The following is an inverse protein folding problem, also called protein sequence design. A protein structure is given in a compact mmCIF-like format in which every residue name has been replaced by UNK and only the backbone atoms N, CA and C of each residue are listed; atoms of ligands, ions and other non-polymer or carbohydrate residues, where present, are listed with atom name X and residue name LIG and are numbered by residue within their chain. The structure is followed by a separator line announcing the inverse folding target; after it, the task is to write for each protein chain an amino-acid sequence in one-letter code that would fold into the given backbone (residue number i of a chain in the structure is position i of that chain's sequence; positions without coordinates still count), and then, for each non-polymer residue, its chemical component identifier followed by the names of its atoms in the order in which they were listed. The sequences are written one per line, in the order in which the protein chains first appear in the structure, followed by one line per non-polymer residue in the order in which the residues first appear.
data_IF_353807316892
#
_entry.id   IF_353807316892
#
_cell.length_a   1.000
_cell.length_b   1.000
_cell.length_c   1.000
_cell.angle_alpha   90.00
_cell.angle_beta   90.00
_cell.angle_gamma   90.00
#
_symmetry.space_group_name_H-M   'P 1'
#
loop_
_entity.id
_entity.type
_entity.pdbx_description
1 polymer ?
#
# COMPACT_ATOMS: atom_id res chain seq x y z
N UNK A 1 -3.50 -1.05 20.82
CA UNK A 1 -2.74 -1.02 19.38
C UNK A 1 -3.97 -1.12 17.95
N UNK A 2 -4.60 0.00 17.54
CA UNK A 2 -5.53 -0.44 16.37
C UNK A 2 -5.09 -2.17 15.45
N UNK A 3 -3.83 -1.67 15.16
CA UNK A 3 -3.48 -2.40 14.06
C UNK A 3 -3.06 -4.09 15.16
N UNK A 4 -2.40 -4.06 16.12
CA UNK A 4 -2.43 -5.54 16.90
C UNK A 4 -3.85 -5.95 17.40
N UNK A 5 -4.71 -5.13 17.76
CA UNK A 5 -6.15 -5.04 17.94
C UNK A 5 -6.87 -6.17 16.75
N UNK A 6 -6.44 -5.90 15.30
CA UNK A 6 -7.21 -5.94 14.31
C UNK A 6 -6.66 -7.63 14.01
N UNK A 7 -5.81 -8.60 14.08
CA UNK A 7 -5.93 -9.82 14.62
C UNK A 7 -5.18 -9.95 12.96
N UNK A 8 -4.24 -9.15 12.49
CA UNK A 8 -2.96 -9.04 11.46
C UNK A 8 -2.23 -10.32 11.62
N UNK A 9 -1.71 -10.73 10.63
CA UNK A 9 -0.63 -11.34 11.35
C UNK A 9 0.86 -11.09 11.17
N UNK A 10 1.82 -11.29 12.22
CA UNK A 10 3.09 -10.38 12.35
C UNK A 10 3.87 -11.32 11.30
N UNK A 11 4.70 -10.20 10.51
CA UNK A 11 5.54 -10.91 9.71
C UNK A 11 7.01 -10.16 10.71
N UNK A 12 8.03 -10.47 10.31
CA UNK A 12 8.95 -10.44 10.83
C UNK A 12 9.84 -10.83 9.73
N UNK A 13 10.21 -10.72 8.65
CA UNK A 13 11.16 -10.63 7.33
C UNK A 13 10.86 -11.12 6.17
N UNK A 14 11.49 -11.61 5.12
CA UNK A 14 11.49 -11.64 3.65
C UNK A 14 12.35 -12.91 3.33
N UNK A 15 11.33 -14.15 3.08
CA UNK A 15 12.69 -15.59 2.36
C UNK A 15 13.09 -15.07 0.67
N UNK A 16 13.81 -15.54 1.02
CA UNK A 16 14.10 -15.62 -0.80
C UNK A 16 14.64 -17.21 -1.26
N UNK A 17 14.10 -17.35 -2.26
CA UNK A 17 14.63 -19.01 -2.70
C UNK A 17 14.51 -18.78 -4.10
N UNK A 18 15.42 -19.58 -4.54
CA UNK A 18 15.84 -19.53 -6.16
C UNK A 18 14.36 -20.68 -6.67
N UNK A 19 13.93 -20.69 -7.68
CA UNK A 19 13.07 -21.57 -8.18
C UNK A 19 13.60 -23.33 -8.36
N UNK A 20 14.81 -23.32 -8.55
CA UNK A 20 15.15 -24.94 -7.98
C UNK A 20 15.88 -25.92 -6.84
N UNK A 21 15.69 -24.72 -5.77
CA UNK A 21 15.75 -24.63 -4.64
C UNK A 21 17.58 -24.67 -3.72
N UNK A 22 18.25 -24.53 -4.94
CA UNK A 22 19.24 -24.23 -5.01
C UNK A 22 20.10 -23.44 -4.23
N UNK A 23 19.49 -22.40 -3.50
CA UNK A 23 19.76 -21.54 -2.55
C UNK A 23 19.02 -20.79 -1.84
N UNK A 24 18.81 -20.44 -1.00
CA UNK A 24 17.80 -19.59 0.06
C UNK A 24 18.77 -18.88 0.96
N UNK A 25 18.01 -17.56 1.72
CA UNK A 25 18.40 -16.93 2.51
C UNK A 25 16.69 -16.18 3.00
N UNK A 26 16.67 -16.31 4.12
CA UNK A 26 16.15 -15.32 5.14
C UNK A 26 16.65 -13.73 5.41
N UNK A 27 15.92 -12.67 5.21
CA UNK A 27 16.10 -11.15 5.52
C UNK A 27 15.13 -11.33 6.89
N UNK A 28 16.16 -10.65 8.08
CA UNK A 28 15.26 -11.14 9.16
C UNK A 28 15.13 -9.62 9.92
N UNK A 29 14.03 -8.57 10.30
CA UNK A 29 14.02 -7.30 10.12
C UNK A 29 14.72 -6.91 11.82
N UNK A 30 14.73 -7.82 12.65
CA UNK A 30 15.64 -7.67 13.51
C UNK A 30 16.86 -7.71 13.94
N UNK A 31 17.80 -7.92 12.31
CA UNK A 31 18.77 -8.17 12.30
C UNK A 31 19.37 -6.96 11.46
N UNK A 32 18.57 -6.29 11.47
CA UNK A 32 19.02 -4.80 10.58
C UNK A 32 18.25 -3.63 11.18
N UNK A 33 16.99 -4.04 11.81
CA UNK A 33 15.76 -2.72 12.42
C UNK A 33 16.20 -2.91 14.37
N UNK A 34 16.47 -1.47 14.79
CA UNK A 34 16.14 -1.28 15.98
C UNK A 34 14.70 -0.91 16.50
N UNK A 35 14.65 -1.82 17.92
CA UNK A 35 13.00 -1.38 18.24
C UNK A 35 12.91 -0.20 17.96
N UNK A 36 11.58 -0.20 18.55
CA UNK A 36 10.37 -1.44 18.21
C UNK A 36 10.08 -1.59 16.95
N UNK A 37 10.89 -1.30 15.66
CA UNK A 37 10.69 -1.56 14.09
C UNK A 37 11.27 -2.87 13.32
N UNK A 38 10.67 -3.76 14.45
CA UNK A 38 11.14 -5.02 14.22
C UNK A 38 10.24 -6.07 13.65
N UNK A 39 9.10 -5.53 13.52
CA UNK A 39 8.01 -6.13 12.47
C UNK A 39 7.14 -5.56 11.61
N UNK A 40 6.10 -6.16 10.94
CA UNK A 40 5.35 -5.74 10.28
C UNK A 40 3.87 -6.50 10.02
N UNK A 41 3.16 -6.45 9.43
CA UNK A 41 1.92 -7.39 9.35
C UNK A 41 1.52 -8.19 7.66
N UNK A 42 1.08 -9.05 7.65
CA UNK A 42 0.40 -9.41 6.46
C UNK A 42 -1.24 -9.02 7.07
N UNK A 43 -1.62 -8.20 5.93
CA UNK A 43 -3.09 -7.36 5.58
C UNK A 43 -3.76 -7.81 4.76
N UNK A 44 -5.15 -8.22 4.99
CA UNK A 44 -5.65 -8.04 4.21
C UNK A 44 -6.47 -6.72 3.78
N UNK A 45 -6.22 -6.03 2.72
CA UNK A 45 -6.19 -4.47 2.22
C UNK A 45 -7.50 -3.88 2.34
N UNK A 46 -8.30 -4.51 1.86
CA UNK A 46 -9.58 -3.94 2.50
C UNK A 46 -9.92 -4.02 3.93
N UNK A 47 -10.09 -4.62 4.62
CA UNK A 47 -9.92 -4.12 5.99
C UNK A 47 -8.82 -3.50 6.81
N UNK A 48 -7.55 -3.32 6.46
CA UNK A 48 -6.71 -2.54 6.36
C UNK A 48 -6.90 -1.18 6.37
N UNK A 49 -7.33 -0.87 5.13
CA UNK A 49 -7.64 0.52 4.74
C UNK A 49 -8.99 1.09 5.21
N UNK A 50 -9.78 -0.07 5.47
CA UNK A 50 -11.20 0.60 5.87
C UNK A 50 -10.96 1.06 7.58
N UNK A 51 -9.90 0.14 8.46
CA UNK A 51 -9.60 0.26 9.45
C UNK A 51 -8.47 1.61 9.84
N UNK A 52 -7.81 2.25 8.76
CA UNK A 52 -7.09 3.59 8.48
C UNK A 52 -8.12 4.71 8.39
N UNK A 53 -9.21 4.41 7.46
CA UNK A 53 -10.12 5.20 7.36
C UNK A 53 -10.82 5.95 8.32
N UNK A 54 -11.69 4.78 9.10
CA UNK A 54 -12.37 5.16 10.30
C UNK A 54 -11.86 5.40 11.52
N UNK A 55 -10.27 5.17 12.12
CA UNK A 55 -9.58 5.78 12.56
C UNK A 55 -9.05 7.26 12.37
N UNK A 56 -9.04 7.66 10.86
CA UNK A 56 -9.02 9.15 10.45
C UNK A 56 -10.28 9.30 11.52
N UNK A 57 -11.65 9.19 10.85
CA UNK A 57 -12.67 9.95 11.39
C UNK A 57 -12.55 9.59 12.93
N UNK A 58 -12.55 8.89 13.55
CA UNK A 58 -12.39 9.11 14.83
C UNK A 58 -11.47 10.20 15.40
N UNK A 59 -10.57 10.48 14.79
CA UNK A 59 -9.95 11.76 14.99
C UNK A 59 -9.88 13.16 14.34
N UNK A 60 -11.11 13.57 14.22
CA UNK A 60 -11.74 14.08 13.50
C UNK A 60 -11.67 14.44 11.76
N UNK A 61 -11.27 13.67 11.29
CA UNK A 61 -11.14 14.04 10.03
C UNK A 61 -12.66 13.77 9.07
N UNK A 62 -12.74 14.64 8.18
CA UNK A 62 -14.21 14.63 7.47
C UNK A 62 -13.88 13.65 6.38
N UNK A 63 -14.28 12.34 6.25
CA UNK A 63 -13.99 11.67 5.32
C UNK A 63 -15.52 11.29 4.41
N UNK A 64 -15.56 11.72 2.77
CA UNK A 64 -16.49 10.89 2.35
C UNK A 64 -16.02 9.84 1.14
N UNK A 65 -16.75 8.73 1.43
CA UNK A 65 -16.81 7.65 1.23
C UNK A 65 -17.63 8.14 -0.52
N UNK A 66 -17.47 6.76 -1.46
CA UNK A 66 -18.05 7.26 -2.79
C UNK A 66 -18.25 8.55 -3.38
N UNK A 67 -17.21 9.04 -3.25
CA UNK A 67 -16.99 10.62 -3.47
C UNK A 67 -16.34 10.53 -4.27
N UNK A 68 -15.91 10.48 -5.70
CA UNK A 68 -14.87 10.57 -7.08
C UNK A 68 -14.57 11.74 -7.21
N UNK A 69 -13.12 11.94 -7.04
CA UNK A 69 -12.79 13.67 -7.54
C UNK A 69 -12.45 13.52 -9.15
N UNK A 70 -13.11 14.61 -10.02
CA UNK A 70 -13.01 14.89 -11.18
C UNK A 70 -12.29 15.20 -12.61
N UNK A 71 -11.67 16.78 -11.23
CA UNK A 71 -11.21 18.02 -11.09
C UNK A 71 -10.40 18.62 -10.28
N UNK A 72 -8.98 18.74 -10.08
CA UNK A 72 -8.46 19.92 -9.51
C UNK A 72 -8.18 20.83 -10.55
N UNK A 73 -8.58 22.07 -10.02
CA UNK A 73 -7.78 23.49 -10.56
C UNK A 73 -7.06 24.08 -9.35
N UNK A 74 -5.81 23.92 -9.71
CA UNK A 74 -4.30 24.95 -8.71
C UNK A 74 -4.15 25.54 -9.94
N UNK A 75 -4.38 26.79 -10.48
CA UNK A 75 -4.09 27.99 -11.39
C UNK A 75 -4.17 28.80 -10.48
N UNK A 76 -4.60 29.09 -9.19
CA UNK A 76 -4.69 29.88 -8.11
C UNK A 76 -3.82 29.75 -6.87
N UNK A 77 -2.81 30.35 -6.86
CA UNK A 77 -1.56 29.83 -6.18
C UNK A 77 -1.82 29.90 -4.70
N UNK A 78 -2.99 30.53 -4.30
CA UNK A 78 -3.76 31.02 -2.68
C UNK A 78 -5.02 29.89 -2.69
N UNK A 79 -5.33 29.43 -3.77
CA UNK A 79 -6.66 28.58 -3.32
C UNK A 79 -6.56 26.83 -4.43
N UNK A 80 -6.69 25.76 -3.95
CA UNK A 80 -7.48 24.68 -4.79
C UNK A 80 -8.82 24.60 -4.78
N UNK A 81 -9.01 24.26 -5.83
CA UNK A 81 -10.33 23.75 -6.17
C UNK A 81 -10.92 22.12 -6.18
N UNK A 82 -11.31 21.60 -5.85
CA UNK A 82 -11.78 20.47 -6.17
C UNK A 82 -12.73 20.36 -6.43
N UNK A 83 -13.21 19.58 -7.41
CA UNK A 83 -14.61 19.17 -8.03
C UNK A 83 -14.49 17.57 -8.26
N UNK A 84 -16.24 17.13 -7.79
CA UNK A 84 -16.46 15.76 -7.67
C UNK A 84 -16.99 15.43 -8.90
N UNK A 85 -17.37 13.99 -9.36
CA UNK A 85 -18.46 13.60 -10.31
C UNK A 85 -19.50 13.61 -10.42
N UNK A 86 -19.77 14.34 -9.17
CA UNK A 86 -21.50 14.50 -8.73
C UNK A 86 -21.56 15.78 -9.31
N UNK A 87 -20.69 16.93 -9.69
CA UNK A 87 -20.97 18.57 -9.47
C UNK A 87 -20.81 19.56 -8.05
N UNK A 88 -20.30 18.64 -7.31
CA UNK A 88 -19.96 19.11 -6.09
C UNK A 88 -18.73 19.86 -6.12
N UNK A 89 -18.20 20.83 -5.22
CA UNK A 89 -17.22 21.82 -5.34
C UNK A 89 -16.57 22.16 -4.03
N UNK A 90 -15.08 21.72 -3.42
CA UNK A 90 -14.55 21.94 -2.49
C UNK A 90 -13.39 23.24 -3.03
N UNK A 91 -13.08 24.09 -2.31
CA UNK A 91 -11.96 24.82 -1.65
C UNK A 91 -11.03 24.35 -0.31
N UNK A 92 -9.87 24.51 -1.00
CA UNK A 92 -8.78 23.73 -0.19
C UNK A 92 -7.44 24.80 -0.05
N UNK A 93 -6.83 25.00 0.91
CA UNK A 93 -5.36 25.85 0.88
C UNK A 93 -4.25 25.06 0.03
N UNK A 94 -4.59 23.75 0.60
CA UNK A 94 -3.73 22.26 -0.10
C UNK A 94 -4.48 21.60 -0.79
N UNK A 95 -3.90 20.73 -1.23
CA UNK A 95 -4.36 19.30 -1.67
C UNK A 95 -3.19 18.19 -2.13
N UNK A 96 -3.21 17.16 -1.46
CA UNK A 96 -2.24 16.25 -1.46
C UNK A 96 -3.19 14.97 -2.51
N UNK A 97 -2.39 14.87 -3.41
CA UNK A 97 -2.71 13.58 -3.97
C UNK A 97 -2.43 12.38 -3.60
N UNK A 98 -3.09 11.46 -2.84
CA UNK A 98 -3.24 10.46 -2.24
C UNK A 98 -3.88 9.45 -3.52
N UNK A 99 -4.57 9.38 -4.74
CA UNK A 99 -5.26 8.70 -5.79
C UNK A 99 -4.46 7.26 -6.59
N UNK A 100 -3.05 7.11 -5.63
CA UNK A 100 -2.36 5.82 -5.67
C UNK A 100 -2.02 5.65 -7.02
N UNK A 101 -2.20 4.87 -7.64
CA UNK A 101 -2.29 4.28 -8.97
C UNK A 101 -2.98 5.28 -10.06
N UNK A 102 -4.10 5.19 -9.86
CA UNK A 102 -5.02 6.58 -10.55
C UNK A 102 -4.24 8.08 -10.73
N UNK A 103 -2.82 8.81 -9.95
CA UNK A 103 -2.58 9.52 -10.10
C UNK A 103 -2.77 10.97 -10.80
N UNK A 104 -3.87 11.29 -10.14
CA UNK A 104 -5.15 12.27 -10.73
C UNK A 104 -4.38 13.25 -11.30
N UNK A 105 -3.43 14.02 -10.33
CA UNK A 105 -2.54 15.51 -10.55
C UNK A 105 -1.62 15.29 -11.36
N UNK A 106 -0.48 13.83 -11.49
CA UNK A 106 0.31 13.70 -12.59
C UNK A 106 -0.10 13.59 -14.04
N UNK A 107 -1.38 13.27 -14.03
CA UNK A 107 -2.64 12.82 -15.23
C UNK A 107 -2.65 14.55 -15.52
N UNK A 108 -3.52 15.21 -14.75
CA UNK A 108 -3.95 16.61 -15.20
C UNK A 108 -2.75 17.46 -15.69
N UNK A 109 -1.76 17.49 -15.05
CA UNK A 109 -0.34 17.99 -15.65
C UNK A 109 0.58 17.48 -16.06
N UNK A 110 0.35 16.32 -17.12
CA UNK A 110 1.43 15.88 -17.90
C UNK A 110 2.52 15.26 -17.25
N UNK A 111 2.48 14.99 -16.02
CA UNK A 111 4.01 15.17 -15.76
C UNK A 111 3.92 13.12 -14.78
N UNK A 112 3.38 12.47 -15.55
CA UNK A 112 3.67 10.75 -15.31
C UNK A 112 4.56 10.62 -16.37
N UNK A 113 5.48 9.96 -15.92
CA UNK A 113 6.41 9.48 -16.41
C UNK A 113 6.50 7.74 -16.06
N UNK A 114 6.45 6.89 -17.11
CA UNK A 114 6.84 5.26 -17.27
C UNK A 114 8.53 5.27 -17.37
N UNK A 115 8.98 4.46 -16.18
CA UNK A 115 10.40 4.08 -16.13
C UNK A 115 10.57 2.72 -16.72
N UNK A 116 10.98 2.63 -18.27
CA UNK A 116 10.82 1.55 -18.96
C UNK A 116 11.36 0.87 -18.13
N UNK A 117 12.48 0.65 -17.45
CA UNK A 117 13.15 -0.42 -16.83
C UNK A 117 12.03 -1.81 -15.98
N UNK A 118 11.13 -0.51 -15.58
CA UNK A 118 9.99 -0.98 -14.28
C UNK A 118 9.02 -1.43 -14.97
N UNK A 119 8.36 -2.08 -16.19
CA UNK A 119 7.40 -2.28 -16.98
C UNK A 119 7.50 -4.04 -16.96
N UNK A 120 6.81 -4.32 -15.81
CA UNK A 120 6.70 -5.55 -15.10
C UNK A 120 4.93 -5.67 -15.17
N UNK A 121 4.87 -6.70 -15.25
CA UNK A 121 3.43 -7.57 -14.99
C UNK A 121 2.86 -8.22 -14.01
N UNK A 122 2.33 -8.54 -12.95
CA UNK A 122 1.67 -9.18 -11.84
C UNK A 122 1.01 -10.22 -12.48
N UNK A 123 0.83 -11.95 -11.90
CA UNK A 123 -0.13 -12.55 -12.17
C UNK A 123 -0.22 -12.77 -10.63
N UNK A 124 -1.61 -13.18 -9.52
CA UNK A 124 -1.80 -13.00 -8.48
C UNK A 124 -3.17 -14.10 -8.41
N UNK A 125 -2.87 -14.68 -7.18
CA UNK A 125 -3.89 -15.34 -6.91
C UNK A 125 -4.57 -15.69 -5.21
N UNK A 126 -5.31 -15.63 -4.69
CA UNK A 126 -5.57 -16.18 -3.56
C UNK A 126 -5.63 -18.04 -3.23
N UNK A 127 -4.98 -18.37 -2.52
CA UNK A 127 -5.14 -20.18 -1.93
C UNK A 127 -5.34 -20.10 -0.43
N UNK A 128 -6.09 -21.04 -0.77
CA UNK A 128 -6.24 -21.95 1.00
C UNK A 128 -6.20 -23.39 1.21
N UNK A 129 -5.62 -23.51 2.67
CA UNK A 129 -5.19 -24.82 3.33
C UNK A 129 -3.96 -24.84 2.70
N UNK A 130 -2.97 -23.89 2.78
CA UNK A 130 -1.27 -23.65 1.94
C UNK A 130 -0.99 -24.21 3.82
N UNK A 131 -0.45 -25.00 3.61
CA UNK A 131 0.79 -25.54 5.14
C UNK A 131 1.89 -24.30 5.66
N UNK A 132 1.46 -23.70 6.91
CA UNK A 132 2.24 -22.45 6.83
C UNK A 132 3.71 -23.25 7.19
N UNK A 133 5.13 -22.43 6.90
CA UNK A 133 5.82 -22.67 7.63
C UNK A 133 5.80 -22.65 9.12
N UNK A 134 7.09 -22.92 10.28
CA UNK A 134 6.90 -23.10 11.67
C UNK A 134 7.97 -22.37 11.95
N UNK A 135 7.68 -21.94 13.26
CA UNK A 135 8.52 -20.81 14.29
C UNK A 135 7.79 -19.37 13.54
N UNK A 136 9.37 -18.46 13.91
CA UNK A 136 8.50 -17.07 13.54
C UNK A 136 8.80 -16.61 12.17
N UNK A 137 9.25 -17.32 11.54
CA UNK A 137 9.20 -17.21 10.14
C UNK A 137 7.64 -17.68 9.45
N UNK A 138 7.00 -17.94 10.17
CA UNK A 138 5.32 -18.34 9.15
C UNK A 138 4.69 -17.84 8.40
N UNK A 139 5.12 -16.57 8.69
CA UNK A 139 4.13 -15.45 8.02
C UNK A 139 5.08 -14.25 7.39
N UNK A 140 6.37 -14.52 6.91
CA UNK A 140 7.10 -14.07 6.14
C UNK A 140 6.93 -14.62 4.42
N UNK A 141 6.75 -13.21 4.12
CA UNK A 141 6.90 -13.18 2.33
C UNK A 141 8.10 -14.31 1.92
N UNK A 142 7.93 -15.39 1.04
CA UNK A 142 8.55 -15.56 0.33
C UNK A 142 8.34 -15.53 -0.86
N UNK A 143 9.72 -15.01 -1.43
CA UNK A 143 10.19 -15.02 -2.61
C UNK A 143 10.90 -15.84 -3.48
N UNK A 144 10.11 -16.28 -4.50
CA UNK A 144 10.75 -17.31 -5.51
C UNK A 144 11.37 -16.36 -6.51
N UNK A 145 13.16 -16.37 -6.95
CA UNK A 145 13.31 -15.86 -7.77
C UNK A 145 13.78 -16.78 -8.83
N UNK A 146 13.25 -16.56 -10.13
CA UNK A 146 13.79 -17.25 -11.46
C UNK A 146 15.15 -16.40 -12.35
N UNK A 147 15.51 -17.99 -12.57
CA UNK A 147 16.82 -17.27 -13.40
C UNK A 147 16.96 -16.56 -14.16
N UNK A 148 15.72 -16.65 -15.14
CA UNK A 148 15.48 -15.72 -16.44
C UNK A 148 14.41 -14.67 -16.65
N UNK A 149 14.15 -13.76 -15.29
CA UNK A 149 12.95 -13.05 -15.16
C UNK A 149 13.35 -11.34 -14.96
#
# INVERSE_FOLDING_TARGET
DKLVDAGFFPKYGAGFITADGSASTVFRFRETLEPPYQRSFQVERSRFDQLLLDHSRENGVEVHEETAIARVDLSDKSRAVVETTAGERHEARFVVDCSGHGALLAHATGRRVNIESLKKVAYFSHFRNVRPEEGRDRYNIVVTVLRNG
#
